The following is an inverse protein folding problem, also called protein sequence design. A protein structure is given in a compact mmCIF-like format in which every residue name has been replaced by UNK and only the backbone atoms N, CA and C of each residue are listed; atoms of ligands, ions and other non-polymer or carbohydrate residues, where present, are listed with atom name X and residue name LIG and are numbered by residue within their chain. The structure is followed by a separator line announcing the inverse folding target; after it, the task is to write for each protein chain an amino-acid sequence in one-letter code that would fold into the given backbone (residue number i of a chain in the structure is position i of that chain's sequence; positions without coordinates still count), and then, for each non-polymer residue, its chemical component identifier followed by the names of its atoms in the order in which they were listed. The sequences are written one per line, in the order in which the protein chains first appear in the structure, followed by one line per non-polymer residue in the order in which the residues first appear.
data_IF_222406574513
#
_entry.id   IF_222406574513
#
_cell.length_a   1.000
_cell.length_b   1.000
_cell.length_c   1.000
_cell.angle_alpha   90.00
_cell.angle_beta   90.00
_cell.angle_gamma   90.00
#
_symmetry.space_group_name_H-M   'P 1'
#
loop_
_entity.id
_entity.type
_entity.pdbx_description
1 polymer ?
#
# COMPACT_ATOMS: atom_id res chain seq x y z
N UNK A 1 5.56 16.31 -52.34
CA UNK A 1 4.94 15.23 -52.51
C UNK A 1 3.96 14.38 -51.34
N UNK A 2 2.55 13.93 -51.19
CA UNK A 2 2.24 13.18 -50.15
C UNK A 2 2.77 12.00 -50.47
N UNK A 3 3.52 10.87 -49.54
CA UNK A 3 3.66 9.71 -49.92
C UNK A 3 1.93 8.90 -49.69
N UNK A 4 1.93 8.11 -50.37
CA UNK A 4 0.69 7.13 -50.88
C UNK A 4 0.80 6.06 -49.78
N UNK A 5 -0.22 5.67 -49.22
CA UNK A 5 -0.32 5.03 -48.17
C UNK A 5 -0.39 3.67 -48.54
N UNK A 6 -0.03 2.78 -49.75
CA UNK A 6 0.77 2.13 -50.62
C UNK A 6 1.91 1.73 -50.47
N UNK A 7 3.06 2.70 -50.18
CA UNK A 7 4.42 3.19 -50.47
C UNK A 7 4.53 3.10 -49.12
N UNK A 8 3.93 3.68 -48.17
CA UNK A 8 4.06 3.71 -46.63
C UNK A 8 4.16 1.99 -46.13
N UNK A 9 3.09 1.20 -46.58
CA UNK A 9 2.50 -0.02 -46.44
C UNK A 9 3.83 -1.00 -46.81
N UNK A 10 4.06 -0.83 -48.14
CA UNK A 10 5.62 -1.32 -48.50
C UNK A 10 7.14 -1.23 -47.92
N UNK A 11 7.06 0.44 -47.16
CA UNK A 11 8.27 0.56 -46.81
C UNK A 11 8.29 -0.36 -45.37
N UNK A 12 7.01 -0.40 -44.47
CA UNK A 12 6.94 -1.10 -43.09
C UNK A 12 7.02 -2.79 -43.36
N UNK A 13 6.35 -3.21 -44.12
CA UNK A 13 6.20 -4.62 -44.33
C UNK A 13 6.61 -5.53 -45.81
N UNK A 14 7.52 -4.53 -46.40
CA UNK A 14 7.98 -5.32 -47.97
C UNK A 14 7.38 -5.89 -48.39
N UNK A 15 5.82 -5.50 -49.00
CA UNK A 15 4.84 -6.04 -49.61
C UNK A 15 3.72 -5.33 -49.17
N UNK A 16 2.82 -5.32 -50.01
CA UNK A 16 1.53 -4.43 -50.27
C UNK A 16 0.34 -5.49 -50.74
N UNK A 17 1.08 -6.64 -50.85
CA UNK A 17 -0.20 -7.88 -50.95
C UNK A 17 -1.33 -7.86 -49.85
N UNK A 18 -2.07 -8.23 -50.01
CA UNK A 18 -2.97 -8.41 -48.76
C UNK A 18 -3.44 -9.72 -47.97
N UNK A 19 -3.05 -11.15 -49.09
CA UNK A 19 -2.56 -12.34 -48.57
C UNK A 19 -1.37 -12.43 -47.36
N UNK A 20 0.15 -12.10 -48.02
CA UNK A 20 1.07 -11.77 -47.21
C UNK A 20 1.38 -10.33 -46.20
N UNK A 21 0.11 -9.50 -45.78
CA UNK A 21 0.44 -8.90 -44.88
C UNK A 21 -0.62 -9.28 -43.64
N UNK A 22 -1.66 -10.49 -44.16
CA UNK A 22 -2.63 -11.44 -43.53
C UNK A 22 -1.81 -12.54 -42.71
N UNK A 23 -0.34 -12.72 -43.47
CA UNK A 23 0.25 -13.84 -42.78
C UNK A 23 1.57 -13.04 -41.75
N UNK A 24 1.61 -12.32 -42.39
CA UNK A 24 2.71 -11.40 -41.33
C UNK A 24 1.82 -10.98 -39.93
N UNK A 25 0.83 -10.26 -39.80
CA UNK A 25 0.24 -10.93 -38.88
C UNK A 25 -0.11 -11.69 -37.61
N UNK A 26 0.02 -12.85 -38.67
CA UNK A 26 -0.30 -13.99 -38.04
C UNK A 26 0.89 -14.55 -37.11
N UNK A 27 1.87 -14.33 -37.84
CA UNK A 27 3.48 -15.01 -37.89
C UNK A 27 3.75 -13.53 -36.48
N UNK A 28 3.67 -12.42 -36.64
CA UNK A 28 3.90 -11.72 -35.32
C UNK A 28 3.41 -12.12 -34.09
N UNK A 29 1.60 -12.48 -34.23
CA UNK A 29 0.97 -12.83 -32.97
C UNK A 29 1.44 -14.01 -32.28
N UNK A 30 2.07 -14.75 -33.22
CA UNK A 30 2.66 -16.00 -33.15
C UNK A 30 4.06 -15.73 -32.23
N UNK A 31 5.19 -14.84 -33.06
CA UNK A 31 6.05 -14.43 -31.95
C UNK A 31 5.70 -14.06 -30.78
N UNK A 32 4.96 -12.57 -30.67
CA UNK A 32 4.38 -12.34 -29.41
C UNK A 32 4.12 -13.34 -28.25
N UNK A 33 3.32 -14.19 -28.48
CA UNK A 33 3.09 -15.18 -27.72
C UNK A 33 4.16 -16.24 -27.22
N UNK A 34 5.06 -16.50 -28.55
CA UNK A 34 6.36 -17.30 -27.77
C UNK A 34 7.03 -16.53 -26.92
N UNK A 35 7.31 -15.07 -27.44
CA UNK A 35 8.04 -14.06 -26.31
C UNK A 35 7.54 -14.04 -25.01
N UNK A 36 6.09 -14.33 -24.70
CA UNK A 36 5.12 -13.79 -23.30
C UNK A 36 5.31 -15.53 -22.71
N UNK A 37 5.59 -16.39 -23.65
CA UNK A 37 5.94 -17.88 -23.37
C UNK A 37 7.37 -17.92 -22.53
N UNK A 38 7.91 -17.42 -23.21
CA UNK A 38 9.91 -17.48 -22.70
C UNK A 38 9.70 -16.41 -21.67
N UNK A 39 9.31 -15.41 -21.49
CA UNK A 39 9.21 -14.21 -20.40
C UNK A 39 8.55 -14.57 -19.30
N UNK A 40 7.36 -15.55 -19.46
CA UNK A 40 7.18 -16.66 -17.84
C UNK A 40 7.89 -17.76 -17.77
N UNK A 41 8.45 -18.58 -18.70
CA UNK A 41 9.37 -19.42 -18.59
C UNK A 41 10.64 -18.78 -17.22
N UNK A 42 11.67 -17.95 -18.45
CA UNK A 42 12.49 -17.24 -17.48
C UNK A 42 12.32 -16.08 -15.85
N UNK A 43 10.85 -15.97 -15.82
CA UNK A 43 10.24 -15.73 -14.46
C UNK A 43 9.95 -17.16 -13.42
N UNK A 44 9.90 -18.65 -13.83
CA UNK A 44 10.27 -19.70 -13.25
C UNK A 44 11.61 -20.28 -12.23
N UNK A 45 11.17 -19.34 -11.49
CA UNK A 45 12.19 -19.39 -9.91
C UNK A 45 12.75 -18.20 -9.30
N UNK A 46 12.20 -16.86 -9.84
CA UNK A 46 12.12 -15.82 -8.89
C UNK A 46 10.90 -15.89 -7.55
N UNK A 47 11.07 -16.22 -6.76
CA UNK A 47 10.35 -15.80 -5.71
C UNK A 47 9.46 -14.24 -5.87
N UNK A 48 8.05 -13.98 -5.96
CA UNK A 48 7.49 -13.26 -6.23
C UNK A 48 7.43 -12.01 -5.10
N UNK A 49 7.98 -10.59 -5.20
CA UNK A 49 8.31 -9.70 -4.56
C UNK A 49 6.62 -9.95 -3.40
N UNK A 50 7.48 -9.64 -1.85
CA UNK A 50 6.75 -9.46 -1.16
C UNK A 50 5.13 -8.85 -1.34
N UNK A 51 3.89 -8.61 -1.35
CA UNK A 51 2.71 -8.02 -1.40
C UNK A 51 2.91 -6.60 -0.10
N UNK A 52 2.13 -5.69 -0.64
CA UNK A 52 2.14 -4.50 0.71
C UNK A 52 1.43 -5.33 1.78
N UNK A 53 0.55 -6.03 1.42
CA UNK A 53 -0.03 -6.23 3.17
C UNK A 53 0.72 -7.76 3.86
N UNK A 54 1.26 -8.30 2.54
CA UNK A 54 2.60 -9.07 3.79
C UNK A 54 3.93 -8.54 4.43
N UNK A 55 3.96 -7.05 3.87
CA UNK A 55 5.16 -6.35 4.15
C UNK A 55 4.79 -5.56 5.45
N UNK A 56 3.13 -5.31 5.19
CA UNK A 56 2.63 -4.53 6.62
C UNK A 56 2.59 -5.36 7.77
N UNK A 57 1.80 -6.58 7.21
CA UNK A 57 1.45 -7.60 8.28
C UNK A 57 2.82 -8.41 9.09
N UNK A 58 3.99 -8.11 8.53
CA UNK A 58 5.31 -8.46 9.36
C UNK A 58 5.93 -6.87 10.14
N UNK A 59 5.58 -6.05 9.87
CA UNK A 59 5.80 -4.70 10.56
C UNK A 59 4.28 -4.55 11.94
N UNK A 60 3.55 -5.05 11.15
CA UNK A 60 2.23 -5.18 12.68
C UNK A 60 2.57 -6.38 13.57
N UNK A 61 3.06 -7.12 13.57
CA UNK A 61 3.69 -8.57 14.01
C UNK A 61 4.67 -8.24 14.87
N UNK A 62 5.76 -7.02 14.43
CA UNK A 62 6.75 -6.31 15.28
C UNK A 62 6.08 -5.59 16.04
N UNK A 63 5.41 -4.33 15.91
CA UNK A 63 4.67 -3.85 16.63
C UNK A 63 3.86 -4.32 17.93
N UNK A 64 3.56 -5.70 17.31
CA UNK A 64 2.44 -6.56 18.67
C UNK A 64 3.24 -6.94 19.38
N UNK A 65 5.19 -6.81 19.72
CA UNK A 65 6.11 -7.35 20.24
C UNK A 65 6.73 -9.17 19.81
N UNK A 66 6.26 -9.68 18.46
CA UNK A 66 7.06 -10.31 17.95
C UNK A 66 8.32 -10.00 17.75
N UNK A 67 9.04 -11.39 17.70
CA UNK A 67 10.82 -11.14 17.68
C UNK A 67 10.95 -11.17 16.08
N UNK A 68 11.86 -10.97 15.93
CA UNK A 68 11.88 -10.91 14.12
C UNK A 68 12.42 -12.44 13.44
N UNK A 69 12.71 -13.71 14.58
CA UNK A 69 13.00 -14.65 14.63
C UNK A 69 11.72 -15.13 14.41
N UNK A 70 10.36 -14.95 15.24
CA UNK A 70 9.26 -15.09 14.93
C UNK A 70 8.35 -15.23 13.26
N UNK A 71 8.54 -13.80 13.65
CA UNK A 71 8.69 -13.23 11.81
C UNK A 71 8.85 -13.92 10.72
N UNK A 72 10.31 -14.25 10.81
CA UNK A 72 11.13 -14.61 9.95
C UNK A 72 10.60 -16.57 9.50
N UNK A 73 10.51 -17.29 10.62
CA UNK A 73 9.76 -18.50 10.64
C UNK A 73 8.14 -18.59 10.28
N UNK A 74 7.63 -17.42 10.13
CA UNK A 74 5.61 -17.30 10.11
C UNK A 74 6.07 -17.10 8.87
N UNK A 75 6.82 -16.10 8.23
CA UNK A 75 7.22 -16.00 6.93
C UNK A 75 7.94 -16.97 5.89
N UNK A 76 8.51 -17.62 6.49
CA UNK A 76 9.58 -18.74 5.76
C UNK A 76 10.63 -17.93 5.15
N UNK A 77 11.40 -17.14 5.79
CA UNK A 77 12.24 -15.89 5.31
C UNK A 77 13.48 -15.66 5.93
N UNK A 78 14.81 -15.50 5.61
CA UNK A 78 16.03 -15.27 6.82
C UNK A 78 15.02 -13.69 7.69
N UNK A 79 16.13 -13.56 8.82
CA UNK A 79 15.61 -12.52 9.48
C UNK A 79 16.11 -11.05 8.80
N UNK A 80 16.97 -11.05 7.84
CA UNK A 80 17.58 -10.06 6.85
C UNK A 80 16.31 -9.40 5.87
N UNK A 81 15.62 -10.35 5.44
CA UNK A 81 14.55 -10.34 4.74
C UNK A 81 14.06 -9.46 5.52
N UNK A 82 13.18 -9.85 6.66
CA UNK A 82 12.00 -9.25 7.80
C UNK A 82 12.93 -7.85 7.61
N UNK A 83 13.92 -7.59 8.40
CA UNK A 83 14.31 -6.26 8.42
C UNK A 83 14.15 -5.48 7.00
N UNK A 84 14.47 -6.00 6.03
CA UNK A 84 14.10 -5.13 4.88
C UNK A 84 13.25 -5.28 4.31
N UNK A 85 12.18 -5.80 4.62
CA UNK A 85 10.78 -5.66 4.38
C UNK A 85 10.17 -4.58 5.35
N UNK A 86 10.27 -4.75 6.78
CA UNK A 86 10.01 -3.72 7.54
C UNK A 86 10.22 -2.26 7.16
N UNK A 87 11.74 -2.06 6.92
CA UNK A 87 12.57 -0.83 6.72
C UNK A 87 11.79 -0.42 5.26
N UNK A 88 10.99 -1.21 4.32
CA UNK A 88 10.27 -0.56 3.50
C UNK A 88 9.09 -0.13 3.51
N UNK A 89 8.38 -1.08 4.42
CA UNK A 89 6.99 -0.62 5.27
C UNK A 89 6.83 0.87 5.42
N UNK A 90 8.25 1.23 5.75
CA UNK A 90 8.29 3.01 6.34
C UNK A 90 9.06 4.14 5.04
N UNK A 91 9.06 3.19 3.61
CA UNK A 91 9.37 3.76 2.75
C UNK A 91 7.95 3.94 1.49
N UNK A 92 7.01 4.14 2.10
CA UNK A 92 5.83 4.48 1.22
C UNK A 92 5.42 5.46 0.29
N UNK A 93 6.28 6.44 0.44
CA UNK A 93 5.78 7.36 -0.25
C UNK A 93 7.25 8.36 -0.88
N UNK A 94 7.27 9.10 -1.94
CA UNK A 94 8.50 9.87 -2.33
C UNK A 94 7.48 11.26 -1.87
N UNK A 95 6.21 11.63 -1.65
CA UNK A 95 5.95 13.35 -1.67
C UNK A 95 6.69 13.69 -0.21
N UNK A 96 7.37 14.82 0.03
CA UNK A 96 7.65 15.29 1.06
C UNK A 96 6.59 15.60 2.39
N UNK A 97 5.73 15.92 1.67
CA UNK A 97 4.22 16.24 2.55
C UNK A 97 3.32 14.76 3.07
N UNK A 98 3.77 13.94 2.72
CA UNK A 98 3.21 12.49 2.98
C UNK A 98 4.34 12.15 4.04
N UNK A 99 4.03 12.40 5.01
CA UNK A 99 4.90 11.86 6.47
C UNK A 99 4.19 10.73 7.26
N UNK A 100 2.90 10.43 7.17
CA UNK A 100 2.01 9.05 7.95
C UNK A 100 1.51 8.24 7.18
N UNK A 101 1.43 7.16 6.90
CA UNK A 101 0.40 6.02 7.19
C UNK A 101 -0.12 5.82 8.00
N UNK A 102 -1.80 5.19 7.90
CA UNK A 102 -2.59 4.61 8.53
C UNK A 102 -2.40 3.10 8.23
N UNK A 103 -2.21 2.32 8.74
CA UNK A 103 -3.22 0.99 7.96
C UNK A 103 -4.19 0.27 8.87
N UNK A 104 -5.19 0.31 8.20
CA UNK A 104 -6.18 0.26 9.02
C UNK A 104 -6.64 -1.45 9.31
N UNK A 105 -6.07 -1.96 10.25
CA UNK A 105 -6.08 -3.98 9.71
C UNK A 105 -7.72 -4.55 10.03
N UNK A 106 -8.01 -5.50 10.32
CA UNK A 106 -8.81 -6.59 10.97
C UNK A 106 -7.62 -7.68 11.03
N UNK A 107 -7.74 -7.68 12.49
CA UNK A 107 -6.86 -9.01 12.93
C UNK A 107 -5.27 -8.28 12.28
N UNK A 108 -5.09 -9.56 11.52
CA UNK A 108 -3.66 -9.38 10.98
C UNK A 108 -3.93 -9.40 9.42
N UNK A 109 -5.06 -8.87 8.98
CA UNK A 109 -5.20 -8.56 7.11
C UNK A 109 -5.45 -7.08 7.60
N UNK A 110 -4.46 -6.65 6.51
CA UNK A 110 -4.52 -5.44 5.98
C UNK A 110 -5.85 -4.91 4.81
N UNK A 111 -6.13 -4.02 5.91
CA UNK A 111 -7.96 -3.29 5.08
C UNK A 111 -7.87 -2.90 4.16
N UNK A 112 -7.50 -1.59 4.77
CA UNK A 112 -6.95 -0.15 4.25
C UNK A 112 -5.41 0.58 4.34
N UNK A 113 -4.94 1.26 3.70
CA UNK A 113 -4.68 1.89 3.90
C UNK A 113 -4.49 3.35 3.27
N UNK A 114 -4.15 4.47 4.54
CA UNK A 114 -4.40 6.26 4.35
C UNK A 114 -3.30 6.83 4.51
N UNK A 115 -2.85 7.51 3.52
CA UNK A 115 -1.24 8.17 3.27
C UNK A 115 -2.09 9.62 3.52
N UNK A 116 -1.29 10.35 4.19
CA UNK A 116 -1.77 11.68 4.80
C UNK A 116 -0.45 12.31 4.87
N UNK A 117 -1.13 13.59 4.11
CA UNK A 117 -0.54 15.24 4.40
C UNK A 117 -1.28 16.00 5.10
N UNK A 118 -0.90 16.00 6.32
CA UNK A 118 -1.11 17.07 7.20
C UNK A 118 -1.09 18.55 6.72
N UNK A 119 -0.26 18.53 5.88
CA UNK A 119 0.23 19.99 5.87
C UNK A 119 -1.07 20.51 4.47
N UNK A 120 -1.37 20.16 3.61
CA UNK A 120 -2.49 20.49 2.84
C UNK A 120 -4.06 19.72 2.82
N UNK A 121 -4.14 19.42 4.29
CA UNK A 121 -5.60 18.38 4.86
C UNK A 121 -5.66 17.50 3.61
N UNK A 122 -4.88 16.75 3.13
CA UNK A 122 -4.76 15.49 1.97
C UNK A 122 -4.98 14.13 2.40
N UNK A 123 -5.79 13.13 1.98
CA UNK A 123 -5.30 11.66 2.18
C UNK A 123 -5.29 10.45 1.18
N UNK A 124 -4.63 9.84 0.58
CA UNK A 124 -5.00 8.74 -0.72
C UNK A 124 -5.20 7.87 0.10
N UNK A 125 -6.23 6.47 -0.57
CA UNK A 125 -6.23 5.93 0.07
C UNK A 125 -6.36 4.26 -0.71
N UNK A 126 -6.14 3.16 -0.80
CA UNK A 126 -6.22 1.90 -0.90
C UNK A 126 -6.74 0.68 -0.13
N UNK A 127 -7.88 0.49 -0.82
CA UNK A 127 -8.18 -0.82 -0.24
C UNK A 127 -7.90 -2.14 -0.48
N UNK A 128 -7.76 -3.21 0.18
CA UNK A 128 -7.08 -4.79 -0.19
C UNK A 128 -8.34 -5.59 0.14
N UNK A 129 -9.47 -5.56 0.63
CA UNK A 129 -10.73 -6.34 1.21
C UNK A 129 -11.55 -5.32 0.21
N UNK A 130 -12.48 -6.99 -0.23
CA UNK A 130 -14.13 -6.50 -1.15
C UNK A 130 -14.97 -6.28 0.06
N UNK A 131 -14.72 -6.48 1.14
CA UNK A 131 -15.85 -6.86 1.94
C UNK A 131 -16.19 -5.16 3.03
N UNK A 132 -16.73 -4.62 2.22
CA UNK A 132 -17.26 -2.78 3.13
C UNK A 132 -17.41 -3.08 3.96
N UNK A 133 -18.11 -3.82 5.14
CA UNK A 133 -17.63 -3.51 6.43
C UNK A 133 -15.91 -3.39 7.59
N UNK A 134 -15.08 -3.91 6.37
CA UNK A 134 -13.98 -4.07 6.74
C UNK A 134 -12.98 -2.56 6.42
N UNK A 135 -13.40 -1.71 5.30
CA UNK A 135 -12.28 -1.17 4.97
C UNK A 135 -13.02 -0.05 6.02
N UNK A 136 -11.65 1.44 5.84
CA UNK A 136 -12.00 2.50 6.76
C UNK A 136 -12.80 3.66 6.80
N UNK A 137 -13.04 3.63 5.35
CA UNK A 137 -14.36 4.18 4.84
C UNK A 137 -15.72 3.64 3.86
N UNK A 138 -15.71 2.27 4.76
CA UNK A 138 -16.92 1.84 3.86
C UNK A 138 -16.92 1.60 2.33
N UNK A 139 -18.15 2.32 1.22
CA UNK A 139 -18.05 2.27 0.53
C UNK A 139 -17.52 3.73 -0.44
N UNK A 140 -16.94 4.73 0.13
CA UNK A 140 -16.45 5.73 -0.19
C UNK A 140 -15.25 5.47 -0.29
N UNK A 141 -14.78 5.55 -1.73
CA UNK A 141 -13.19 5.29 -2.60
C UNK A 141 -12.22 6.79 -2.71
N UNK A 142 -12.81 7.82 -2.27
CA UNK A 142 -12.11 8.97 -2.57
C UNK A 142 -12.86 10.10 -1.40
N UNK A 143 -12.14 9.44 -0.15
CA UNK A 143 -12.59 10.63 1.69
C UNK A 143 -11.98 11.49 1.18
N UNK A 144 -12.47 12.71 1.67
CA UNK A 144 -12.06 13.80 2.17
C UNK A 144 -11.32 14.16 3.61
N UNK A 145 -10.88 15.20 4.12
CA UNK A 145 -10.15 15.39 4.76
C UNK A 145 -11.38 15.26 5.84
N UNK A 146 -12.55 15.79 6.15
CA UNK A 146 -13.47 15.38 6.88
C UNK A 146 -13.99 14.70 6.81
N UNK A 147 -14.03 13.25 6.03
CA UNK A 147 -14.36 12.41 6.09
C UNK A 147 -12.83 11.50 7.36
N UNK A 148 -11.86 11.88 6.67
CA UNK A 148 -10.47 11.59 7.57
C UNK A 148 -10.77 11.81 9.12
N UNK A 149 -11.23 13.15 9.18
CA UNK A 149 -11.41 13.90 10.83
C UNK A 149 -12.61 13.10 11.18
N UNK A 150 -13.66 12.28 10.54
CA UNK A 150 -14.96 11.57 11.10
C UNK A 150 -14.41 10.39 11.80
N UNK A 151 -13.30 9.46 10.65
CA UNK A 151 -13.05 8.60 10.47
C UNK A 151 -12.23 8.26 12.07
N UNK A 152 -10.90 9.11 12.36
CA UNK A 152 -10.51 9.54 13.87
C UNK A 152 -11.09 9.53 14.79
N UNK A 153 -12.32 10.09 14.52
CA UNK A 153 -13.16 10.56 15.92
C UNK A 153 -13.83 8.64 16.31
N UNK A 154 -14.11 7.89 14.84
CA UNK A 154 -15.21 7.38 15.28
C UNK A 154 -14.00 5.66 15.64
N UNK A 155 -12.81 6.27 16.02
CA UNK A 155 -12.08 4.73 16.34
C UNK A 155 -11.15 5.40 17.87
N UNK A 156 -11.92 6.25 18.43
CA UNK A 156 -11.98 6.75 19.89
C UNK A 156 -13.23 6.66 20.58
N UNK A 157 -13.23 6.92 21.91
CA UNK A 157 -14.09 6.92 22.77
C UNK A 157 -14.83 8.08 22.73
N UNK A 158 -16.40 7.83 23.25
CA UNK A 158 -17.04 9.86 22.68
C UNK A 158 -16.42 10.74 23.39
N UNK A 159 -16.40 11.80 22.93
CA UNK A 159 -15.92 13.16 23.81
C UNK A 159 -17.14 13.08 24.91
N UNK A 160 -18.00 13.04 24.66
CA UNK A 160 -18.96 13.04 25.96
C UNK A 160 -19.53 12.34 27.00
N UNK A 161 -18.68 11.28 26.90
CA UNK A 161 -18.42 10.10 27.70
C UNK A 161 -18.13 10.64 28.73
N UNK A 162 -19.16 9.88 30.07
CA UNK A 162 -18.73 10.17 31.37
C UNK A 162 -17.40 9.84 31.67
N UNK A 163 -17.13 10.87 32.46
CA UNK A 163 -15.06 10.62 33.49
C UNK A 163 -14.19 10.94 31.84
N UNK A 164 -14.67 11.41 30.68
CA UNK A 164 -13.66 11.44 29.35
C UNK A 164 -12.54 11.93 30.09
N UNK A 165 -12.46 12.73 30.69
CA UNK A 165 -11.20 13.82 31.32
C UNK A 165 -10.00 12.83 32.61
N UNK A 166 -10.58 11.47 33.26
CA UNK A 166 -10.26 11.09 33.51
C UNK A 166 -9.20 9.77 32.31
N UNK A 167 -9.98 9.44 31.82
CA UNK A 167 -9.37 8.51 31.33
C UNK A 167 -8.14 9.37 30.40
N UNK A 168 -8.62 10.46 29.86
CA UNK A 168 -7.54 11.30 28.98
C UNK A 168 -5.98 11.38 29.86
N UNK A 169 -6.45 11.69 31.31
CA UNK A 169 -5.30 11.72 32.22
C UNK A 169 -4.76 9.58 32.51
N UNK A 170 -5.19 9.31 32.63
CA UNK A 170 -4.48 7.95 32.40
C UNK A 170 -3.56 7.96 31.19
N UNK A 171 -4.34 7.87 30.40
CA UNK A 171 -3.30 7.70 29.07
C UNK A 171 -2.22 8.87 28.99
N UNK A 172 -2.21 10.26 29.37
CA UNK A 172 -1.23 10.74 29.78
C UNK A 172 -1.57 12.02 28.63
N UNK A 173 -2.44 12.14 28.39
CA UNK A 173 -3.14 13.11 27.21
C UNK A 173 -3.77 14.42 28.13
N UNK A 174 -2.87 15.40 27.63
CA UNK A 174 -3.26 16.97 27.92
C UNK A 174 -5.20 17.00 27.50
N UNK A 175 -5.81 16.90 26.34
CA UNK A 175 -6.83 17.19 26.15
C UNK A 175 -7.07 16.27 24.86
N UNK A 176 -8.39 16.24 24.57
CA UNK A 176 -8.93 15.47 23.56
C UNK A 176 -8.43 15.69 22.15
N UNK A 177 -7.44 14.61 21.60
CA UNK A 177 -7.05 14.51 20.39
C UNK A 177 -7.02 13.54 19.98
N UNK A 178 -7.72 12.90 18.50
CA UNK A 178 -8.00 11.82 17.97
C UNK A 178 -6.84 10.76 17.72
N UNK A 179 -5.54 11.80 16.82
CA UNK A 179 -4.45 11.17 16.49
C UNK A 179 -3.61 10.72 17.81
N UNK A 180 -3.61 11.46 19.00
CA UNK A 180 -3.19 11.02 20.10
C UNK A 180 -3.63 9.93 20.66
N UNK A 181 -4.70 10.14 20.95
CA UNK A 181 -5.91 8.56 21.44
C UNK A 181 -5.54 7.71 20.78
N UNK A 182 -5.49 7.61 19.16
CA UNK A 182 -5.08 6.02 18.41
C UNK A 182 -3.63 5.74 18.41
N UNK A 183 -2.56 6.78 18.82
CA UNK A 183 -1.16 6.57 18.78
C UNK A 183 -1.67 5.70 20.01
N UNK A 184 -2.32 6.00 21.78
CA UNK A 184 -2.11 5.59 22.43
C UNK A 184 -2.73 3.87 22.86
N UNK A 185 -3.64 3.85 22.18
CA UNK A 185 -4.70 2.61 21.84
C UNK A 185 -4.64 1.70 20.77
N UNK A 186 -3.87 2.00 19.72
CA UNK A 186 -3.98 1.64 18.19
C UNK A 186 -5.32 2.08 17.44
N UNK A 187 -6.31 2.73 17.71
CA UNK A 187 -7.76 2.92 17.41
C UNK A 187 -8.34 1.72 17.45
N UNK A 188 -7.82 0.75 18.84
CA UNK A 188 -8.92 -0.49 19.36
C UNK A 188 -10.47 -0.24 19.21
N UNK A 189 -10.99 -0.38 19.12
CA UNK A 189 -12.68 -0.41 19.93
C UNK A 189 -13.32 -1.49 20.80
N UNK A 190 -14.39 -1.58 21.53
CA UNK A 190 -14.76 -2.60 22.25
C UNK A 190 -15.68 -2.85 21.30
N UNK A 191 -15.95 -4.42 20.84
CA UNK A 191 -16.75 -5.19 19.68
C UNK A 191 -16.23 -4.63 18.49
N UNK A 192 -15.33 -4.58 18.35
CA UNK A 192 -14.47 -4.99 17.02
C UNK A 192 -13.34 -5.46 17.56
N UNK A 193 -12.44 -6.08 16.36
CA UNK A 193 -11.05 -6.67 16.16
C UNK A 193 -10.54 -5.86 15.15
N UNK A 194 -10.56 -4.43 14.40
CA UNK A 194 -10.01 -3.57 14.38
C UNK A 194 -8.84 -2.87 14.84
N UNK A 195 -7.89 -2.63 14.11
CA UNK A 195 -6.57 -2.00 14.41
C UNK A 195 -5.99 -0.70 13.44
N UNK A 196 -4.98 0.03 14.11
CA UNK A 196 -4.15 0.87 13.42
C UNK A 196 -2.96 0.53 13.46
N UNK A 197 -1.91 0.31 12.37
CA UNK A 197 -0.67 0.62 13.07
C UNK A 197 -0.72 2.21 12.19
N UNK A 198 0.54 2.71 12.97
CA UNK A 198 0.69 4.02 12.45
C UNK A 198 2.38 4.01 11.56
N UNK A 199 2.94 4.02 10.55
CA UNK A 199 3.97 4.17 10.03
C UNK A 199 4.59 5.74 9.70
N UNK A 200 5.24 5.77 10.18
CA UNK A 200 5.94 7.42 9.58
C UNK A 200 7.32 7.40 8.44
N UNK A 201 6.85 7.99 8.08
CA UNK A 201 7.80 7.60 6.29
C UNK A 201 8.76 7.61 7.12
N UNK A 202 10.34 7.06 6.08
CA UNK A 202 11.51 7.27 6.18
C UNK A 202 12.07 7.91 5.08
N UNK A 203 12.50 9.41 5.28
CA UNK A 203 13.20 10.31 4.55
C UNK A 203 13.95 9.01 3.26
N UNK A 204 14.03 8.89 2.16
CA UNK A 204 14.85 8.27 1.48
C UNK A 204 16.32 9.09 1.41
N UNK A 205 17.32 8.55 2.43
CA UNK A 205 18.86 8.77 3.30
C UNK A 205 19.19 9.53 1.20
N UNK A 206 19.61 10.78 1.23
CA UNK A 206 20.03 11.02 -0.07
C UNK A 206 21.31 10.50 0.50
N UNK A 207 22.10 9.82 -0.57
CA UNK A 207 23.66 9.42 -0.36
C UNK A 207 24.36 10.71 0.02
N UNK A 208 25.06 10.53 1.12
CA UNK A 208 26.31 11.02 1.74
C UNK A 208 27.23 10.57 0.25
N UNK A 209 27.50 11.31 -0.65
CA UNK A 209 28.15 10.89 -1.66
C UNK A 209 29.81 11.64 -0.48
N UNK A 210 30.97 10.26 -0.44
CA UNK A 210 31.72 10.75 0.25
C UNK A 210 32.46 11.30 -0.86
N UNK A 211 33.05 13.03 0.09
CA UNK A 211 34.00 13.73 -0.54
C UNK A 211 35.34 13.53 0.08
#
# INVERSE_FOLDING_TARGET
MKNTFEQQIYEIFGTTDPKELRRLSKDAEQYQQLAQKEALRHAAGRKPAFSLPQIIQMAAMQQQGKSIAEIARTFQVSRQTVYNQIARAHCFSTDPDVKTRMCFLYRDQLCTTIDIDFRHEKIAIQNYTKKIPLRAFGVVEHPTWDDFTWFLESRCFPKTRDHAKDILKEMGLPFYDPLLIIEKTDGRMAGDEQWILILKNKEARHGTDPS
#
